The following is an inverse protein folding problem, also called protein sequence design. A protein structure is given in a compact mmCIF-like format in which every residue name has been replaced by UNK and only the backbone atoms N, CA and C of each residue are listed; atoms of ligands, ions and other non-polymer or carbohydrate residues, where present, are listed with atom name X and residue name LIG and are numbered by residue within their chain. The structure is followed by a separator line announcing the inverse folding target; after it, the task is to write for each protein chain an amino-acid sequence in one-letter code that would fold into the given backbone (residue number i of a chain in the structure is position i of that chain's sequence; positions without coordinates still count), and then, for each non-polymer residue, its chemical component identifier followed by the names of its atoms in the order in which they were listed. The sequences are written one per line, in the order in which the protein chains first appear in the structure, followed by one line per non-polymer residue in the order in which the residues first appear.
data_IF_625538745332
#
_entry.id   IF_625538745332
#
_cell.length_a   1.000
_cell.length_b   1.000
_cell.length_c   1.000
_cell.angle_alpha   90.00
_cell.angle_beta   90.00
_cell.angle_gamma   90.00
#
_symmetry.space_group_name_H-M   'P 1'
#
loop_
_entity.id
_entity.type
_entity.pdbx_description
1 polymer ?
#
# COMPACT_ATOMS: atom_id res chain seq x y z
N UNK A 1 -9.42 -26.42 -4.32
CA UNK A 1 -9.16 -26.03 -3.33
C UNK A 1 -10.87 -25.19 -3.05
N UNK A 2 -10.45 -25.21 -2.15
CA UNK A 2 -11.61 -24.09 -1.57
C UNK A 2 -11.59 -22.79 -1.40
N UNK A 3 -12.40 -21.67 -2.26
CA UNK A 3 -12.05 -20.36 -2.05
C UNK A 3 -12.68 -19.93 -1.15
N UNK A 4 -11.38 -19.53 0.05
CA UNK A 4 -11.99 -18.44 1.25
C UNK A 4 -12.67 -17.41 0.87
N UNK A 5 -13.53 -17.27 1.58
CA UNK A 5 -14.70 -15.52 1.24
C UNK A 5 -13.23 -14.88 2.17
N UNK A 6 -13.74 -13.18 1.51
CA UNK A 6 -13.68 -11.96 2.28
C UNK A 6 -14.13 -12.05 3.62
N UNK A 7 -15.17 -12.81 4.27
CA UNK A 7 -15.65 -12.61 5.68
C UNK A 7 -14.71 -13.58 6.09
N UNK A 8 -14.85 -15.12 5.95
CA UNK A 8 -13.66 -16.15 6.57
C UNK A 8 -12.64 -15.56 6.73
N UNK A 9 -11.75 -14.51 5.85
CA UNK A 9 -10.75 -14.31 5.96
C UNK A 9 -10.61 -13.19 6.88
N UNK A 10 -11.53 -12.37 6.57
CA UNK A 10 -11.73 -10.90 7.74
C UNK A 10 -11.85 -11.31 9.42
N UNK A 11 -12.52 -13.11 9.68
CA UNK A 11 -12.46 -13.31 11.15
C UNK A 11 -11.16 -13.79 11.83
N UNK A 12 -10.21 -14.92 10.18
CA UNK A 12 -9.05 -15.14 10.73
C UNK A 12 -7.77 -13.93 10.72
N UNK A 13 -8.17 -13.07 9.97
CA UNK A 13 -7.27 -11.59 9.91
C UNK A 13 -7.50 -10.85 11.34
N UNK A 14 -8.80 -10.49 12.40
CA UNK A 14 -8.95 -10.25 13.25
C UNK A 14 -8.90 -11.11 14.22
N UNK A 15 -8.41 -12.67 14.57
CA UNK A 15 -8.33 -13.28 15.26
C UNK A 15 -7.07 -12.98 15.26
N UNK A 16 -6.14 -12.82 14.97
CA UNK A 16 -5.08 -12.55 14.90
C UNK A 16 -4.08 -11.01 15.20
N UNK A 17 -5.32 -10.27 15.35
CA UNK A 17 -4.93 -8.56 15.61
C UNK A 17 -4.46 -8.13 14.95
N UNK A 18 -4.87 -8.36 13.25
CA UNK A 18 -4.20 -7.73 12.11
C UNK A 18 -5.13 -6.51 12.05
N UNK A 19 -4.78 -5.54 11.28
CA UNK A 19 -5.18 -4.21 10.88
C UNK A 19 -5.91 -4.51 9.56
N UNK A 20 -7.08 -3.70 9.56
CA UNK A 20 -7.82 -3.41 8.42
C UNK A 20 -9.27 -3.73 8.01
N UNK A 21 -10.07 -2.84 7.35
CA UNK A 21 -11.53 -3.09 7.58
C UNK A 21 -11.72 -3.65 6.71
N UNK A 22 -11.65 -4.98 6.45
CA UNK A 22 -12.38 -6.18 5.54
C UNK A 22 -14.05 -6.07 5.21
N UNK A 23 -15.11 -4.93 6.14
CA UNK A 23 -16.17 -5.10 5.82
C UNK A 23 -16.44 -4.56 4.65
N UNK A 24 -15.68 -3.52 4.04
CA UNK A 24 -15.90 -3.16 3.07
C UNK A 24 -14.87 -3.54 1.38
N UNK A 25 -14.51 -4.96 1.82
CA UNK A 25 -14.25 -5.57 0.68
C UNK A 25 -15.09 -5.84 -0.39
N UNK A 26 -14.19 -5.65 -1.66
CA UNK A 26 -15.30 -6.41 -3.25
C UNK A 26 -14.25 -7.90 -2.89
N UNK A 27 -14.89 -8.57 -3.70
CA UNK A 27 -14.40 -10.20 -4.03
C UNK A 27 -13.27 -10.37 -4.28
N UNK A 28 -12.68 -9.27 -5.01
CA UNK A 28 -11.16 -9.47 -5.09
C UNK A 28 -10.48 -8.73 -4.14
N UNK A 29 -11.06 -8.60 -2.94
CA UNK A 29 -10.08 -7.75 -1.74
C UNK A 29 -9.68 -6.77 -1.92
N UNK A 30 -10.02 -6.04 -2.87
CA UNK A 30 -9.96 -4.49 -2.92
C UNK A 30 -10.93 -3.63 -2.52
N UNK A 31 -10.69 -2.37 -2.01
CA UNK A 31 -11.39 -1.63 -0.72
C UNK A 31 -11.40 0.23 -2.04
N UNK A 32 -12.33 1.03 -1.50
CA UNK A 32 -11.76 1.98 -2.24
C UNK A 32 -10.26 3.12 -1.14
N UNK A 33 -9.65 3.74 -1.70
CA UNK A 33 -8.51 4.05 -0.76
C UNK A 33 -9.05 5.11 0.41
N UNK A 34 -10.40 6.11 -0.09
CA UNK A 34 -10.90 6.85 1.25
C UNK A 34 -10.06 8.01 1.49
N UNK A 35 -9.53 9.10 0.54
CA UNK A 35 -8.41 9.66 0.62
C UNK A 35 -9.18 11.22 1.68
N UNK A 36 -8.76 10.81 3.08
CA UNK A 36 -8.98 11.43 4.08
C UNK A 36 -7.89 11.71 5.19
N UNK A 37 -6.80 11.70 4.67
CA UNK A 37 -5.90 10.97 5.84
C UNK A 37 -5.63 12.66 6.49
N UNK A 38 -5.15 12.60 7.60
CA UNK A 38 -5.05 13.28 8.73
C UNK A 38 -3.97 14.24 8.72
N UNK A 39 -3.69 15.69 8.88
CA UNK A 39 -2.22 16.12 8.90
C UNK A 39 -0.91 15.87 10.29
N UNK A 40 -1.77 14.38 10.93
CA UNK A 40 -0.76 13.74 11.43
C UNK A 40 -0.35 12.78 10.74
N UNK A 41 -1.12 11.96 10.12
CA UNK A 41 -0.60 11.05 8.73
C UNK A 41 0.10 11.27 8.02
N UNK A 42 -0.28 12.75 7.46
CA UNK A 42 0.57 13.44 6.10
C UNK A 42 1.98 14.01 7.03
N UNK A 43 1.84 13.74 8.32
CA UNK A 43 3.53 14.37 9.10
C UNK A 43 4.51 13.13 9.75
N UNK A 44 3.67 11.64 9.06
CA UNK A 44 4.61 10.65 9.53
C UNK A 44 4.85 10.04 8.37
N UNK A 45 4.17 10.26 7.05
CA UNK A 45 4.63 9.67 5.89
C UNK A 45 5.87 10.82 5.56
N UNK A 46 5.86 11.74 5.40
CA UNK A 46 6.93 12.64 5.64
C UNK A 46 8.30 12.35 5.98
N UNK A 47 7.89 12.60 7.55
CA UNK A 47 9.16 11.75 8.37
C UNK A 47 9.60 10.54 7.45
N UNK A 48 8.96 9.39 7.27
CA UNK A 48 9.24 8.20 6.72
C UNK A 48 9.72 8.37 5.04
N UNK A 49 9.52 9.17 4.85
CA UNK A 49 9.94 9.81 3.09
C UNK A 49 11.43 10.13 3.47
N UNK A 50 11.32 11.16 4.12
CA UNK A 50 13.02 11.34 4.38
C UNK A 50 13.95 11.21 4.69
N UNK A 51 13.49 10.14 5.82
CA UNK A 51 14.47 9.21 6.14
C UNK A 51 15.25 7.69 5.20
N UNK A 52 13.99 7.52 4.43
CA UNK A 52 14.24 6.60 3.78
C UNK A 52 15.09 7.29 2.16
N UNK A 53 14.76 8.44 1.57
CA UNK A 53 15.27 8.87 0.64
C UNK A 53 16.93 9.61 1.21
N UNK A 54 17.08 9.74 2.34
CA UNK A 54 18.87 9.86 2.64
C UNK A 54 19.43 8.12 2.59
N UNK A 55 18.64 7.27 2.94
CA UNK A 55 19.10 5.81 2.81
C UNK A 55 19.55 5.58 1.16
N UNK A 56 18.10 5.29 0.57
CA UNK A 56 18.24 5.06 -0.78
C UNK A 56 19.07 5.92 -1.91
N UNK A 57 19.24 7.36 -1.51
CA UNK A 57 19.95 8.16 -3.12
C UNK A 57 21.19 7.55 -2.74
N UNK A 58 22.23 6.56 -1.59
CA UNK A 58 23.02 5.91 -1.70
C UNK A 58 23.37 4.36 -1.80
N UNK A 59 22.13 3.66 -1.78
CA UNK A 59 22.31 2.76 -1.44
C UNK A 59 21.63 1.87 -2.06
N UNK A 60 20.18 2.50 -2.55
CA UNK A 60 19.66 1.64 -4.14
C UNK A 60 19.98 1.74 -5.24
N UNK A 61 19.57 0.55 -6.28
CA UNK A 61 19.76 0.72 -7.56
C UNK A 61 19.13 1.53 -8.66
N UNK A 62 19.72 1.92 -9.39
CA UNK A 62 19.52 3.31 -10.29
C UNK A 62 18.79 3.50 -10.58
N UNK A 63 17.68 2.09 -10.91
CA UNK A 63 16.34 1.72 -11.53
C UNK A 63 14.84 2.17 -10.80
N UNK A 64 15.73 2.01 -9.34
CA UNK A 64 14.44 2.25 -8.15
C UNK A 64 14.74 3.93 -7.91
N UNK A 65 16.53 4.77 -8.13
CA UNK A 65 15.85 6.45 -8.10
C UNK A 65 15.21 6.96 -9.21
N UNK A 66 15.50 6.30 -10.80
CA UNK A 66 14.96 6.45 -11.77
C UNK A 66 13.39 6.54 -11.64
N UNK A 67 12.66 5.38 -11.15
CA UNK A 67 11.38 5.19 -10.64
C UNK A 67 10.48 6.29 -9.79
N UNK A 68 11.23 6.44 -8.56
CA UNK A 68 11.06 7.72 -7.41
C UNK A 68 11.06 8.96 -8.38
N UNK A 69 11.73 9.43 -9.39
CA UNK A 69 11.93 10.53 -9.87
C UNK A 69 10.85 10.97 -11.08
N UNK A 70 10.58 9.50 -11.69
CA UNK A 70 9.62 9.49 -12.64
C UNK A 70 8.01 9.80 -11.97
N UNK A 71 8.04 8.96 -11.22
CA UNK A 71 6.72 9.11 -10.03
C UNK A 71 5.90 10.39 -9.14
N UNK A 72 7.89 10.79 -9.20
CA UNK A 72 7.38 12.42 -8.17
C UNK A 72 6.73 12.50 -7.34
N UNK A 73 6.17 11.45 -6.15
CA UNK A 73 5.44 11.46 -5.27
C UNK A 73 5.69 11.27 -3.73
N UNK A 74 6.62 12.29 -2.37
CA UNK A 74 6.93 11.67 -1.66
C UNK A 74 6.53 12.77 -0.95
N UNK A 75 6.03 13.70 -1.12
CA UNK A 75 5.84 15.25 0.17
C UNK A 75 4.55 14.69 0.83
N UNK A 76 3.20 13.97 -0.16
CA UNK A 76 2.24 13.48 0.83
C UNK A 76 2.32 12.50 0.68
N UNK A 77 0.78 11.64 1.49
CA UNK A 77 0.17 10.27 1.12
C UNK A 77 -0.03 10.59 -0.35
N UNK A 78 0.31 8.98 -1.09
CA UNK A 78 -0.32 9.30 -2.68
C UNK A 78 -1.79 9.26 -2.65
N UNK A 79 -2.39 10.07 -3.86
CA UNK A 79 -3.37 9.39 -3.83
C UNK A 79 -3.64 8.35 -5.33
N UNK A 80 -3.79 7.31 -5.05
CA UNK A 80 -3.51 6.13 -5.68
C UNK A 80 -4.21 6.10 -7.40
N UNK A 81 -4.96 6.64 -7.19
CA UNK A 81 -5.39 7.59 -8.51
C UNK A 81 -4.88 7.78 -9.61
N UNK A 82 -4.17 8.78 -9.02
CA UNK A 82 -3.33 9.99 -9.34
C UNK A 82 -2.02 9.05 -9.67
N UNK A 83 -1.45 8.16 -8.99
CA UNK A 83 -0.44 7.73 -9.01
C UNK A 83 -0.70 6.86 -10.40
N UNK A 84 -1.76 5.98 -9.94
CA UNK A 84 -2.22 4.49 -10.97
C UNK A 84 -1.88 5.37 -12.36
N UNK A 85 -2.41 6.55 -12.92
CA UNK A 85 -2.51 7.27 -14.02
C UNK A 85 -1.27 7.42 -14.97
N UNK A 86 -0.44 7.70 -13.60
CA UNK A 86 0.80 8.35 -14.47
C UNK A 86 1.26 6.57 -14.20
N UNK A 87 1.31 5.68 -13.41
CA UNK A 87 2.24 4.12 -13.45
C UNK A 87 1.53 3.16 -14.68
N UNK A 88 0.49 3.44 -15.65
CA UNK A 88 0.07 2.73 -16.27
C UNK A 88 0.37 3.81 -17.56
N UNK A 89 0.88 4.90 -18.04
CA UNK A 89 1.23 5.75 -18.87
C UNK A 89 2.61 4.76 -18.89
N UNK A 90 3.37 4.49 -17.90
CA UNK A 90 4.54 4.29 -17.90
C UNK A 90 5.14 2.82 -18.00
N UNK A 91 4.32 2.07 -17.49
CA UNK A 91 4.46 0.46 -17.15
C UNK A 91 3.41 -0.68 -17.49
N UNK A 92 1.87 0.39 -17.36
CA UNK A 92 0.81 -0.53 -17.79
C UNK A 92 0.11 -1.14 -16.55
N UNK A 93 1.01 -0.92 -15.23
CA UNK A 93 0.86 -1.41 -13.79
C UNK A 93 -0.20 -0.02 -13.53
N UNK A 94 -0.87 -0.82 -12.17
CA UNK A 94 -1.67 0.63 -11.80
C UNK A 94 -1.70 -0.16 -10.48
N UNK A 95 -1.90 0.76 -8.89
CA UNK A 95 -2.42 0.53 -7.60
C UNK A 95 -3.66 0.07 -7.22
N UNK A 96 -3.79 -0.92 -6.49
CA UNK A 96 -4.99 -1.00 -6.12
C UNK A 96 -5.50 -1.32 -4.69
N UNK A 97 -6.23 0.03 -3.94
CA UNK A 97 -6.32 -0.03 -2.26
C UNK A 97 -6.90 -1.67 -1.63
N UNK A 98 -6.12 -2.18 -0.71
CA UNK A 98 -6.45 -3.24 -0.13
C UNK A 98 -6.95 -2.90 1.36
N UNK A 99 -7.77 -3.48 2.46
CA UNK A 99 -7.65 -3.29 3.74
C UNK A 99 -6.48 -3.54 4.54
N UNK A 100 -5.48 -4.55 3.96
CA UNK A 100 -4.71 -5.38 4.87
C UNK A 100 -3.73 -6.31 4.22
N UNK A 101 -3.23 -7.55 4.45
CA UNK A 101 -3.48 -8.02 4.19
C UNK A 101 -4.25 -9.00 3.47
N UNK A 102 -4.02 -9.71 2.16
CA UNK A 102 -4.58 -10.59 1.41
C UNK A 102 -4.45 -12.10 1.08
N UNK A 103 -5.25 -12.55 0.79
CA UNK A 103 -4.96 -14.05 0.56
C UNK A 103 -4.20 -14.10 -0.15
N UNK A 104 -3.09 -15.24 -0.70
CA UNK A 104 -2.15 -15.44 -1.98
C UNK A 104 -2.78 -15.34 -3.47
N UNK A 105 -3.89 -15.71 -3.43
CA UNK A 105 -4.86 -16.26 -5.09
C UNK A 105 -4.83 -15.14 -5.18
N UNK A 106 -5.96 -14.40 -4.60
CA UNK A 106 -6.75 -12.74 -5.47
C UNK A 106 -4.91 -11.98 -5.36
N UNK A 107 -3.91 -12.04 -4.73
CA UNK A 107 -2.63 -10.92 -4.54
C UNK A 107 -2.25 -11.42 -5.82
N UNK A 108 -1.74 -13.04 -6.28
CA UNK A 108 -1.63 -13.34 -7.65
C UNK A 108 -2.17 -13.16 -8.68
N UNK A 109 -3.57 -12.99 -8.44
CA UNK A 109 -4.47 -13.11 -9.48
C UNK A 109 -4.59 -11.12 -10.16
N UNK A 110 -3.80 -10.04 -8.90
CA UNK A 110 -4.19 -9.05 -9.00
C UNK A 110 -2.29 -8.85 -9.93
N UNK A 111 -1.37 -9.57 -9.34
CA UNK A 111 0.12 -9.29 -10.02
C UNK A 111 -0.45 -9.64 -11.53
N UNK A 112 -0.88 -10.84 -12.39
CA UNK A 112 -1.32 -11.31 -13.49
C UNK A 112 -1.93 -10.01 -14.32
N UNK A 113 -2.69 -9.71 -13.58
CA UNK A 113 -3.39 -8.42 -14.21
C UNK A 113 -2.57 -6.61 -13.94
N UNK A 114 -1.45 -6.62 -13.51
CA UNK A 114 -0.34 -5.16 -13.98
C UNK A 114 -1.25 -4.42 -12.58
N UNK A 115 -2.14 -5.44 -10.97
CA UNK A 115 -2.40 -4.62 -10.85
C UNK A 115 -1.31 -4.85 -9.03
N UNK A 116 -1.07 -3.63 -8.18
CA UNK A 116 -0.32 -4.07 -7.23
C UNK A 116 -1.16 -3.56 -6.30
N UNK A 117 -1.54 -4.17 -5.31
CA UNK A 117 -2.35 -4.40 -4.20
C UNK A 117 -1.30 -3.24 -2.68
N UNK A 118 -2.09 -2.15 -2.14
CA UNK A 118 -1.32 -0.94 -1.29
C UNK A 118 -2.58 -1.13 -0.10
N UNK A 119 -1.61 -1.17 0.89
CA UNK A 119 -3.03 -1.22 1.64
C UNK A 119 -3.28 0.59 2.13
N UNK A 120 -4.43 0.93 2.69
CA UNK A 120 -4.61 2.01 2.48
C UNK A 120 -4.81 3.01 3.76
N UNK A 121 -4.00 2.52 4.88
CA UNK A 121 -3.66 3.04 6.03
C UNK A 121 -2.44 3.00 6.54
N UNK A 122 -1.94 3.75 7.07
CA UNK A 122 -0.52 4.57 7.40
C UNK A 122 -0.25 3.96 9.34
N UNK A 123 1.29 3.32 9.64
CA UNK A 123 1.22 3.77 10.61
C UNK A 123 1.50 5.10 11.90
N UNK A 124 1.28 4.41 13.01
CA UNK A 124 1.43 5.77 13.66
C UNK A 124 2.84 6.34 14.25
N UNK A 125 2.53 7.68 14.69
CA UNK A 125 4.20 8.04 14.87
C UNK A 125 5.03 7.23 15.83
N UNK A 126 4.19 6.73 16.70
CA UNK A 126 4.81 5.57 17.75
C UNK A 126 5.56 4.51 17.21
N UNK A 127 5.38 4.40 16.30
CA UNK A 127 5.27 3.21 15.34
C UNK A 127 6.48 3.46 14.05
N UNK A 128 6.90 4.61 14.37
CA UNK A 128 8.08 4.82 13.25
C UNK A 128 9.31 4.16 12.91
N UNK A 129 9.90 3.34 13.81
CA UNK A 129 10.70 2.73 14.08
C UNK A 129 10.46 1.17 13.51
N UNK A 130 9.12 0.56 13.85
CA UNK A 130 8.35 -1.23 14.25
C UNK A 130 6.99 -0.88 13.74
N UNK A 131 6.39 -2.09 12.73
CA UNK A 131 5.35 -2.54 12.94
C UNK A 131 5.58 -4.08 12.71
N UNK A 132 4.18 -4.12 12.94
CA UNK A 132 4.18 -6.51 12.45
C UNK A 132 4.09 -6.47 11.25
N UNK A 133 2.89 -5.54 10.91
CA UNK A 133 2.10 -5.65 9.26
C UNK A 133 2.70 -4.98 8.22
N UNK A 134 2.84 -4.95 7.04
CA UNK A 134 3.22 -4.41 5.85
C UNK A 134 1.67 -3.26 5.76
N UNK A 135 2.42 -1.51 5.95
CA UNK A 135 1.55 -0.66 5.70
C UNK A 135 1.84 0.19 4.55
N UNK A 136 1.22 0.90 4.41
CA UNK A 136 1.14 1.98 2.70
C UNK A 136 2.25 2.53 2.75
N UNK A 137 3.38 2.70 3.41
CA UNK A 137 4.61 3.33 3.01
C UNK A 137 6.00 1.78 3.11
N UNK A 138 5.26 0.45 3.70
CA UNK A 138 6.14 -0.31 3.16
C UNK A 138 5.48 -0.80 1.64
N UNK A 139 4.42 -0.34 1.37
CA UNK A 139 3.91 -1.33 0.03
C UNK A 139 4.10 -0.54 -1.25
N UNK A 140 4.17 1.14 -1.31
CA UNK A 140 4.60 1.94 -1.83
C UNK A 140 5.63 2.53 -2.66
#
# INVERSE_FOLDING_TARGET
MTTMSVAEYARDCAAQGLRGDYSVCRADFTVSQGYDYSEEEQAVWRTLCDRQTKLTRRLAHHSYLDGVEKLGLLDRIPDFDEVSAKLRKLTGWQIVAVPGLIPAAPFFDHLADRRFPVTNWLRTRQELDYIVEPDMFHDF
#
